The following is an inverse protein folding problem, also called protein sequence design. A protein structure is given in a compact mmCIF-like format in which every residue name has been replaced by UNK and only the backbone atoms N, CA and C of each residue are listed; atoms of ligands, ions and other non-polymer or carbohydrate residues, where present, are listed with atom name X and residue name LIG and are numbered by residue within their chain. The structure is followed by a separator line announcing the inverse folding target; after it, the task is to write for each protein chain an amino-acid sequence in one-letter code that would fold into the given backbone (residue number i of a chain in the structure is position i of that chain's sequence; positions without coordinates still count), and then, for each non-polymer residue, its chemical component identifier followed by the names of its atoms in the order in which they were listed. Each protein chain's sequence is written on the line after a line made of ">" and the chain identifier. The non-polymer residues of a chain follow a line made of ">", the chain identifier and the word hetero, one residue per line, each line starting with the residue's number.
data_IF_567119436898
#
_entry.id   IF_567119436898
#
_cell.length_a   1.000
_cell.length_b   1.000
_cell.length_c   1.000
_cell.angle_alpha   90.00
_cell.angle_beta   90.00
_cell.angle_gamma   90.00
#
_symmetry.space_group_name_H-M   'P 1'
#
loop_
_entity.id
_entity.type
_entity.pdbx_description
1 polymer ?
#
# COMPACT_ATOMS: atom_id res chain seq x y z
N UNK A 1 21.36 -29.26 40.18
CA UNK A 1 20.86 -27.42 39.94
C UNK A 1 20.42 -28.13 38.90
N UNK A 2 18.71 -27.98 38.71
CA UNK A 2 18.39 -27.58 36.98
C UNK A 2 17.81 -26.32 36.74
N UNK A 3 18.57 -25.92 35.68
CA UNK A 3 18.40 -24.49 35.08
C UNK A 3 17.23 -24.83 34.45
N UNK A 4 16.11 -23.17 35.41
CA UNK A 4 14.31 -23.46 34.66
C UNK A 4 15.07 -22.44 33.40
N UNK A 5 14.50 -23.51 32.03
CA UNK A 5 14.31 -22.90 30.65
C UNK A 5 12.90 -22.08 30.78
N UNK A 6 13.25 -20.70 30.90
CA UNK A 6 11.92 -19.61 30.57
C UNK A 6 12.03 -19.96 28.91
N UNK A 7 10.16 -20.23 29.09
CA UNK A 7 9.50 -20.06 27.76
C UNK A 7 9.15 -18.86 27.38
N UNK A 8 9.70 -18.08 26.28
CA UNK A 8 9.18 -16.93 26.11
C UNK A 8 8.11 -16.69 25.77
N UNK A 9 7.58 -16.18 26.15
CA UNK A 9 5.97 -15.61 25.83
C UNK A 9 5.63 -15.14 24.58
N UNK A 10 5.48 -15.89 22.94
CA UNK A 10 5.04 -14.66 22.18
C UNK A 10 4.02 -13.44 22.24
N UNK A 11 4.93 -12.40 22.37
CA UNK A 11 4.67 -11.14 21.84
C UNK A 11 3.42 -11.04 20.68
N UNK A 12 2.47 -10.56 21.27
CA UNK A 12 1.41 -9.64 20.38
C UNK A 12 0.50 -11.05 19.07
N UNK A 13 -0.55 -11.46 19.12
CA UNK A 13 -1.24 -11.74 17.60
C UNK A 13 -1.24 -10.65 16.84
N UNK A 14 -0.21 -10.91 16.06
CA UNK A 14 -0.20 -9.83 14.95
C UNK A 14 -1.63 -10.90 13.94
N UNK A 15 -2.28 -10.17 14.25
CA UNK A 15 -3.87 -10.41 13.54
C UNK A 15 -3.85 -10.52 11.96
N UNK A 16 -3.54 -11.83 10.91
CA UNK A 16 -3.67 -11.98 10.14
C UNK A 16 -4.47 -10.99 8.93
N UNK A 17 -3.99 -10.69 8.04
CA UNK A 17 -4.43 -9.51 7.05
C UNK A 17 -5.94 -10.11 6.68
N UNK A 18 -6.68 -9.74 6.44
CA UNK A 18 -8.08 -9.88 5.95
C UNK A 18 -7.95 -10.38 4.24
N UNK A 19 -7.30 -9.93 3.87
CA UNK A 19 -6.89 -10.40 2.49
C UNK A 19 -5.74 -9.30 1.91
N UNK A 20 -5.14 -9.38 0.91
CA UNK A 20 -3.89 -9.25 0.35
C UNK A 20 -3.81 -7.99 -0.50
N UNK A 21 -3.83 -6.84 -0.43
CA UNK A 21 -3.68 -5.81 -1.31
C UNK A 21 -2.90 -5.56 -2.12
N UNK A 22 -1.91 -6.20 -2.12
CA UNK A 22 -0.78 -6.13 -3.02
C UNK A 22 -1.37 -7.12 -4.08
N UNK A 23 -1.78 -8.08 -3.89
CA UNK A 23 -2.27 -8.92 -5.37
C UNK A 23 -3.34 -8.12 -5.82
N UNK A 24 -4.66 -8.01 -4.98
CA UNK A 24 -5.75 -7.48 -5.40
C UNK A 24 -5.88 -5.93 -6.12
N UNK A 25 -4.79 -5.13 -5.45
CA UNK A 25 -4.63 -3.81 -5.94
C UNK A 25 -3.09 -3.56 -7.32
N UNK A 26 -2.45 -4.96 -7.32
CA UNK A 26 -2.01 -4.75 -8.47
C UNK A 26 -0.71 -4.34 -8.11
N UNK A 27 -0.45 -3.65 -7.18
CA UNK A 27 1.04 -3.40 -6.67
C UNK A 27 2.15 -3.58 -6.87
N UNK A 28 2.96 -3.12 -7.37
CA UNK A 28 4.47 -4.00 -7.95
C UNK A 28 5.25 -4.19 -6.73
N UNK A 29 5.13 -2.97 -5.76
CA UNK A 29 6.32 -3.26 -4.56
C UNK A 29 8.05 -2.46 -4.98
N UNK A 30 7.64 -1.95 -6.06
CA UNK A 30 9.02 -1.53 -6.47
C UNK A 30 9.18 -0.05 -6.31
N UNK A 31 9.20 0.38 -5.47
CA UNK A 31 9.56 1.59 -4.86
C UNK A 31 9.24 2.65 -5.94
N UNK A 32 8.69 2.92 -7.14
CA UNK A 32 8.66 3.38 -8.27
C UNK A 32 6.87 4.18 -8.38
N UNK A 33 6.39 4.88 -8.73
CA UNK A 33 5.37 5.21 -9.10
C UNK A 33 4.19 5.04 -9.82
N UNK A 34 3.29 4.73 -9.32
CA UNK A 34 2.48 3.82 -9.02
C UNK A 34 1.12 4.51 -10.63
N UNK A 35 1.66 5.33 -10.53
CA UNK A 35 1.04 6.43 -12.05
C UNK A 35 1.28 5.89 -13.34
N UNK A 36 0.20 5.88 -14.64
CA UNK A 36 0.53 5.79 -15.54
C UNK A 36 1.32 6.74 -16.64
N UNK A 37 2.55 6.38 -17.30
CA UNK A 37 2.96 7.47 -18.00
C UNK A 37 2.71 7.42 -19.69
N UNK A 38 1.25 8.66 -19.57
CA UNK A 38 1.18 8.57 -21.34
C UNK A 38 1.73 8.51 -22.09
N UNK A 39 3.01 9.26 -22.45
CA UNK A 39 3.88 9.26 -23.19
C UNK A 39 4.28 8.35 -23.38
N UNK A 40 4.88 7.33 -23.03
CA UNK A 40 5.05 6.18 -22.61
C UNK A 40 4.52 4.97 -22.86
N UNK A 41 3.27 5.09 -22.55
CA UNK A 41 2.09 3.89 -22.89
C UNK A 41 2.38 2.51 -21.68
N UNK A 42 2.76 3.13 -20.48
CA UNK A 42 3.01 1.99 -19.65
C UNK A 42 3.16 2.44 -18.07
N UNK A 43 3.32 2.09 -16.89
CA UNK A 43 3.73 2.45 -15.55
C UNK A 43 5.03 3.33 -15.52
N UNK A 44 4.86 4.36 -14.80
CA UNK A 44 5.74 5.42 -14.53
C UNK A 44 6.97 4.50 -13.94
N UNK A 45 8.05 4.42 -14.21
CA UNK A 45 9.17 4.20 -13.58
C UNK A 45 10.17 4.98 -12.56
N UNK A 46 9.48 6.74 -12.21
CA UNK A 46 10.18 7.18 -11.57
C UNK A 46 10.56 7.10 -9.83
N UNK A 47 11.28 6.96 -9.20
CA UNK A 47 11.56 6.68 -7.90
C UNK A 47 10.49 7.30 -7.55
N UNK A 48 10.16 6.89 -6.09
CA UNK A 48 9.14 7.50 -5.18
C UNK A 48 9.85 8.19 -3.60
N UNK A 49 9.84 9.33 -3.07
CA UNK A 49 11.26 9.38 -2.06
C UNK A 49 10.46 7.85 -0.84
N UNK A 50 12.10 8.09 -0.07
CA UNK A 50 11.74 6.93 0.69
C UNK A 50 10.97 6.71 1.65
N UNK A 51 10.79 8.10 1.86
CA UNK A 51 9.57 8.29 3.12
C UNK A 51 8.46 8.28 2.70
N UNK A 52 8.02 8.27 1.41
CA UNK A 52 6.57 8.08 1.23
C UNK A 52 6.41 6.88 0.90
N UNK A 53 7.41 5.85 0.07
CA UNK A 53 7.06 4.33 0.39
C UNK A 53 6.94 3.21 1.17
N UNK A 54 7.74 4.25 2.29
CA UNK A 54 7.43 3.98 3.70
C UNK A 54 5.82 3.97 4.36
N UNK A 55 5.77 5.14 4.08
CA UNK A 55 4.34 5.86 4.07
C UNK A 55 3.10 4.93 3.43
N UNK A 56 3.57 4.77 2.01
CA UNK A 56 2.89 3.84 1.30
C UNK A 56 2.66 2.85 2.18
N UNK A 57 3.56 1.89 2.45
CA UNK A 57 3.77 0.52 2.90
C UNK A 57 2.75 0.15 4.45
N UNK A 58 2.78 1.27 5.03
CA UNK A 58 2.10 1.22 6.18
C UNK A 58 0.52 1.58 5.95
N UNK A 59 0.39 2.18 4.47
CA UNK A 59 -1.32 2.26 5.00
C UNK A 59 -1.64 0.75 3.96
N UNK A 60 -0.83 0.08 3.03
CA UNK A 60 -1.04 -1.10 3.07
C UNK A 60 -0.77 -2.38 3.93
N UNK A 61 -0.04 -2.26 4.48
CA UNK A 61 -0.47 -3.11 5.84
C UNK A 61 -2.09 -2.83 6.71
N UNK A 62 -1.90 -1.26 6.97
CA UNK A 62 -2.89 -1.40 7.63
C UNK A 62 -4.50 -1.27 6.59
N UNK A 63 -4.88 -1.63 5.61
CA UNK A 63 -5.87 -1.72 5.12
C UNK A 63 -6.36 -2.94 4.74
N UNK A 64 -4.68 -3.79 4.83
CA UNK A 64 -5.32 -5.12 4.87
C UNK A 64 -5.68 -5.67 6.10
N UNK A 65 -6.10 -5.13 6.92
CA UNK A 65 -6.57 -5.39 8.38
C UNK A 65 -7.86 -4.95 7.98
N UNK A 66 -8.79 -4.16 7.13
CA UNK A 66 -10.03 -3.60 6.87
C UNK A 66 -10.69 -4.24 5.87
N UNK A 67 -11.52 -4.46 6.32
CA UNK A 67 -12.81 -4.72 5.05
C UNK A 67 -12.31 -4.10 3.38
N UNK A 68 -12.47 -5.28 2.64
CA UNK A 68 -12.50 -4.44 1.22
C UNK A 68 -13.44 -4.15 0.68
N UNK A 69 -13.41 -2.91 1.12
CA UNK A 69 -14.87 -2.32 0.62
C UNK A 69 -14.37 -0.51 0.06
N UNK A 70 -15.13 -0.27 -0.89
CA UNK A 70 -14.22 0.85 -1.61
C UNK A 70 -14.82 2.33 -0.77
N UNK A 71 -15.55 2.56 -0.16
CA UNK A 71 -16.64 3.69 0.34
C UNK A 71 -15.67 3.62 2.13
N UNK A 72 -15.80 2.69 2.73
CA UNK A 72 -14.86 2.60 3.51
C UNK A 72 -13.11 2.95 3.46
N UNK A 73 -12.68 2.85 2.26
CA UNK A 73 -11.14 2.85 2.03
C UNK A 73 -10.77 3.77 1.48
N UNK A 74 -12.10 4.66 0.72
CA UNK A 74 -11.88 5.81 0.01
C UNK A 74 -10.81 6.73 0.34
N UNK A 75 -10.29 7.18 1.57
CA UNK A 75 -9.79 7.93 2.38
C UNK A 75 -7.97 6.84 2.27
N UNK A 76 -8.14 6.14 2.70
CA UNK A 76 -6.81 5.20 2.68
C UNK A 76 -6.47 4.85 1.37
N UNK A 77 -7.12 4.95 0.27
CA UNK A 77 -6.81 4.72 -1.04
C UNK A 77 -6.25 6.24 -1.90
N UNK A 78 -6.76 7.00 -1.51
CA UNK A 78 -6.10 8.81 -1.51
C UNK A 78 -4.68 8.98 -0.90
N UNK A 79 -4.22 8.87 0.39
CA UNK A 79 -3.10 8.75 1.12
C UNK A 79 -2.27 7.63 -0.37
N UNK A 80 -2.58 6.16 -0.23
CA UNK A 80 -1.39 5.38 -0.88
C UNK A 80 -1.45 6.32 -2.34
N UNK A 81 -2.40 6.64 -2.86
CA UNK A 81 -1.84 7.29 -4.13
C UNK A 81 -1.25 8.56 -4.54
N UNK A 82 -1.55 9.89 -2.85
CA UNK A 82 -0.37 10.82 -2.71
C UNK A 82 0.66 10.75 -2.46
N UNK A 83 1.23 9.19 -1.71
CA UNK A 83 2.29 8.90 -1.64
C UNK A 83 3.35 7.70 -2.55
N UNK A 84 2.48 6.78 -3.63
CA UNK A 84 2.45 6.30 -4.24
C UNK A 84 2.47 7.24 -5.62
N UNK A 85 2.60 8.31 -5.69
CA UNK A 85 3.07 9.02 -7.71
C UNK A 85 4.10 10.07 -7.11
N UNK A 86 5.02 10.01 -7.98
CA UNK A 86 5.94 11.00 -8.45
C UNK A 86 5.60 12.07 -7.99
N UNK A 87 5.88 13.24 -7.15
CA UNK A 87 5.92 14.51 -6.74
C UNK A 87 5.61 15.43 -8.23
N UNK A 88 6.60 14.90 -8.68
CA UNK A 88 6.86 15.96 -9.92
C UNK A 88 5.51 15.86 -11.42
N UNK A 89 5.34 15.14 -11.37
CA UNK A 89 4.63 14.87 -12.66
C UNK A 89 3.26 14.05 -12.73
N UNK A 90 2.73 12.91 -11.67
CA UNK A 90 1.87 12.10 -11.44
C UNK A 90 0.85 12.51 -10.91
N UNK A 91 1.11 13.90 -9.86
CA UNK A 91 0.33 13.84 -8.52
C UNK A 91 -1.49 14.60 -8.68
N UNK A 92 -1.71 14.75 -10.21
CA UNK A 92 -2.84 14.67 -10.37
C UNK A 92 -3.42 13.54 -10.58
N UNK A 93 -2.79 12.06 -10.86
CA UNK A 93 -3.64 10.79 -10.95
C UNK A 93 -3.90 10.29 -10.08
N UNK A 94 -4.19 11.00 -8.30
CA UNK A 94 -4.96 10.92 -6.99
C UNK A 94 -6.19 9.97 -7.55
N UNK A 95 -7.21 11.01 -8.32
CA UNK A 95 -8.31 10.39 -7.92
C UNK A 95 -8.71 8.85 -8.96
N UNK A 96 -7.99 9.09 -10.36
CA UNK A 96 -7.58 8.17 -10.84
C UNK A 96 -6.82 6.97 -10.43
N UNK A 97 -6.46 6.97 -9.60
CA UNK A 97 -5.51 5.73 -8.93
C UNK A 97 -6.68 5.09 -8.39
N UNK A 98 -7.25 5.78 -7.36
CA UNK A 98 -8.33 5.92 -6.31
C UNK A 98 -9.56 5.23 -7.01
N UNK A 99 -10.38 5.90 -8.67
CA UNK A 99 -11.30 4.74 -9.13
C UNK A 99 -10.54 3.14 -9.50
N UNK A 100 -9.82 3.39 -10.24
CA UNK A 100 -9.15 2.09 -10.32
C UNK A 100 -9.01 1.33 -9.30
N UNK A 101 -8.60 1.10 -8.30
CA UNK A 101 -8.48 0.71 -6.69
C UNK A 101 -9.90 0.08 -6.33
N UNK A 102 -11.04 1.18 -6.46
CA UNK A 102 -11.95 1.16 -6.11
C UNK A 102 -13.11 0.02 -6.38
N UNK A 103 -12.95 -0.12 -7.79
CA UNK A 103 -13.41 -0.96 -9.02
C UNK A 103 -12.79 -2.59 -8.67
N UNK A 104 -11.86 -2.53 -7.75
CA UNK A 104 -11.21 -3.91 -7.56
C UNK A 104 -11.37 -4.26 -6.34
N UNK A 105 -12.26 -3.93 -5.35
CA UNK A 105 -12.26 -4.08 -4.18
C UNK A 105 -13.95 -3.75 -3.51
#
# INVERSE_FOLDING_TARGET
>A
MPYHTTSRTPTACVLAPLWDPVAVLGLCGDGRCVGFAPSQRRKCRNPVAYHNVESFDQVVDMISTKRPDANLLRLDLVRMAEYGLCVRNHQNQVESMVDKWSTLI
#
